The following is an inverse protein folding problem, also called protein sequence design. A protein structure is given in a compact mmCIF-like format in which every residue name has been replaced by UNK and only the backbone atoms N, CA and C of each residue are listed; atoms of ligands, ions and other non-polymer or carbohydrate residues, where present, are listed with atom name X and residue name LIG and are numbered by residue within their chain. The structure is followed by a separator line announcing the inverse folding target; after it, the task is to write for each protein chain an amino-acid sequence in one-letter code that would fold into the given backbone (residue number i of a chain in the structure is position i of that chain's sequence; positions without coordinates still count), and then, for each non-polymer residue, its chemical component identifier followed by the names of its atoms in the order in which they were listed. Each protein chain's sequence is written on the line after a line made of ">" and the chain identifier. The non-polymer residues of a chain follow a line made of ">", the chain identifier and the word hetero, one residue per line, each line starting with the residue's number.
data_IF_931381098096
#
_entry.id   IF_931381098096
#
_cell.length_a   1.000
_cell.length_b   1.000
_cell.length_c   1.000
_cell.angle_alpha   90.00
_cell.angle_beta   90.00
_cell.angle_gamma   90.00
#
_symmetry.space_group_name_H-M   'P 1'
#
loop_
_entity.id
_entity.type
_entity.pdbx_description
1 polymer ?
#
# COMPACT_ATOMS: atom_id res chain seq x y z
N UNK A 1 -14.48 -3.35 37.44
CA UNK A 1 -15.05 -2.38 37.15
C UNK A 1 -14.32 -0.87 37.61
N UNK A 2 -12.95 -1.17 38.17
CA UNK A 2 -12.38 -0.61 38.59
C UNK A 2 -11.11 0.29 38.14
N UNK A 3 -11.37 0.83 37.00
CA UNK A 3 -10.80 1.08 35.86
C UNK A 3 -11.18 2.57 35.83
N UNK A 4 -12.59 2.72 35.90
CA UNK A 4 -13.42 3.80 36.20
C UNK A 4 -12.85 5.25 36.92
N UNK A 5 -12.43 4.68 37.94
CA UNK A 5 -12.37 6.11 38.29
C UNK A 5 -11.30 7.28 38.62
N UNK A 6 -10.17 6.49 38.34
CA UNK A 6 -8.35 7.22 38.33
C UNK A 6 -8.27 6.82 35.92
N UNK A 7 -8.83 6.38 35.55
CA UNK A 7 -8.72 6.11 34.31
C UNK A 7 -8.97 7.45 33.08
N UNK A 8 -10.22 8.34 34.08
CA UNK A 8 -10.20 9.06 33.14
C UNK A 8 -9.82 10.52 32.87
N UNK A 9 -9.10 10.56 34.30
CA UNK A 9 -7.95 11.54 34.42
C UNK A 9 -6.65 11.59 32.95
N UNK A 10 -6.37 10.70 33.63
CA UNK A 10 -4.93 9.96 32.48
C UNK A 10 -5.74 9.68 31.09
N UNK A 11 -6.70 9.06 30.63
CA UNK A 11 -7.33 9.37 29.35
C UNK A 11 -7.08 10.27 28.69
N UNK A 12 -7.82 11.76 29.55
CA UNK A 12 -8.18 12.59 28.81
C UNK A 12 -6.62 13.62 28.60
N UNK A 13 -5.19 13.56 29.60
CA UNK A 13 -4.45 13.64 29.77
C UNK A 13 -3.40 13.32 28.49
N UNK A 14 -3.87 11.80 28.27
CA UNK A 14 -3.49 11.13 26.85
C UNK A 14 -3.50 11.73 26.03
N UNK A 15 -5.27 11.80 25.53
CA UNK A 15 -5.86 12.26 24.92
C UNK A 15 -5.45 13.65 24.03
N UNK A 16 -5.03 14.48 25.03
CA UNK A 16 -4.32 15.84 24.75
C UNK A 16 -3.06 16.12 24.37
N UNK A 17 -2.29 15.26 24.54
CA UNK A 17 -0.84 14.64 24.35
C UNK A 17 -0.71 13.91 23.14
N UNK A 18 -1.11 12.68 23.32
CA UNK A 18 -1.28 12.07 22.03
C UNK A 18 -1.49 12.31 20.12
N UNK A 19 -2.80 12.64 20.70
CA UNK A 19 -3.87 13.37 19.38
C UNK A 19 -3.15 14.18 18.81
N UNK A 20 -2.41 15.69 18.86
CA UNK A 20 -1.92 16.70 17.92
C UNK A 20 -0.49 15.79 18.06
N UNK A 21 0.91 14.94 18.41
CA UNK A 21 1.55 14.57 18.44
C UNK A 21 1.32 13.58 16.97
N UNK A 22 0.44 12.51 16.92
CA UNK A 22 -0.10 11.53 16.43
C UNK A 22 -0.69 12.47 15.08
N UNK A 23 -1.28 13.66 15.21
CA UNK A 23 -1.76 14.70 13.76
C UNK A 23 -0.63 14.89 13.16
N UNK A 24 0.68 15.66 14.03
CA UNK A 24 2.00 16.27 13.35
C UNK A 24 2.88 15.09 12.79
N UNK A 25 2.87 13.97 13.30
CA UNK A 25 3.48 12.46 12.35
C UNK A 25 2.56 12.13 11.30
N UNK A 26 1.58 12.25 11.01
CA UNK A 26 0.43 12.05 9.89
C UNK A 26 0.70 13.47 8.84
N UNK A 27 0.77 14.67 9.60
CA UNK A 27 1.09 15.65 8.30
C UNK A 27 2.14 15.49 7.65
N UNK A 28 3.88 14.99 8.67
CA UNK A 28 4.95 15.07 7.91
C UNK A 28 5.06 13.99 7.56
N UNK A 29 4.54 12.35 7.52
CA UNK A 29 4.48 11.76 6.93
C UNK A 29 3.87 11.82 5.51
N UNK A 30 2.49 12.45 5.37
CA UNK A 30 1.62 12.92 4.12
C UNK A 30 2.46 13.45 3.61
N UNK A 31 2.81 14.99 3.75
CA UNK A 31 3.70 15.70 3.05
C UNK A 31 5.12 14.71 2.42
N UNK A 32 6.00 13.35 2.62
CA UNK A 32 6.43 12.91 1.80
C UNK A 32 5.97 11.59 1.30
N UNK A 33 4.74 11.81 0.98
CA UNK A 33 4.46 10.46 0.20
C UNK A 33 3.97 9.14 0.84
N UNK A 34 3.79 9.31 2.34
CA UNK A 34 3.04 7.59 3.41
C UNK A 34 2.06 7.07 3.32
N UNK A 35 1.09 7.54 1.78
CA UNK A 35 -0.24 7.07 1.39
C UNK A 35 0.10 5.53 0.65
N UNK A 36 1.16 4.96 -0.08
CA UNK A 36 1.18 4.15 -1.34
C UNK A 36 1.55 2.72 -0.62
N UNK A 37 2.08 2.87 0.85
CA UNK A 37 2.82 1.60 1.14
C UNK A 37 1.62 0.90 1.97
N UNK A 38 0.19 1.28 2.52
CA UNK A 38 -0.52 0.64 3.94
C UNK A 38 -1.39 -0.18 2.47
N UNK A 39 -1.61 -0.07 0.96
CA UNK A 39 -2.48 -0.84 0.76
C UNK A 39 -1.78 -2.40 0.08
N UNK A 40 -0.68 -2.58 0.30
CA UNK A 40 -0.14 -3.91 0.33
C UNK A 40 -0.61 -5.29 0.76
N UNK A 41 -0.82 -4.75 2.42
CA UNK A 41 -0.71 -5.70 3.53
C UNK A 41 -2.37 -5.85 3.48
N UNK A 42 -3.57 -5.58 3.44
CA UNK A 42 -4.81 -6.14 3.51
C UNK A 42 -5.19 -6.82 2.30
N UNK A 43 -4.76 -6.77 1.22
CA UNK A 43 -5.73 -7.66 0.31
C UNK A 43 -5.17 -9.21 0.40
N UNK A 44 -4.16 -9.82 1.21
CA UNK A 44 -3.83 -10.86 1.81
C UNK A 44 -4.61 -11.86 2.69
N UNK A 45 -5.80 -11.18 2.50
CA UNK A 45 -6.93 -12.37 3.35
C UNK A 45 -8.52 -11.95 2.54
N UNK A 46 -8.59 -12.04 1.35
CA UNK A 46 -10.32 -12.49 0.81
C UNK A 46 -9.43 -12.84 -0.59
N UNK A 47 -9.80 -14.13 -1.29
CA UNK A 47 -10.21 -14.49 -2.32
C UNK A 47 -11.55 -14.74 -2.80
N UNK A 48 -11.90 -13.47 -3.16
CA UNK A 48 -13.47 -13.61 -3.56
C UNK A 48 -13.12 -14.35 -5.15
N UNK A 49 -13.71 -15.41 -5.21
CA UNK A 49 -13.86 -15.98 -6.58
C UNK A 49 -15.10 -14.77 -6.94
N UNK A 50 -15.06 -14.27 -8.49
CA UNK A 50 -15.96 -13.51 -8.69
C UNK A 50 -16.42 -14.87 -9.64
N UNK A 51 -17.72 -15.56 -9.71
CA UNK A 51 -18.80 -16.21 -10.15
C UNK A 51 -18.67 -15.75 -11.70
N UNK A 52 -18.57 -17.17 -12.65
CA UNK A 52 -19.28 -17.15 -14.02
C UNK A 52 -19.58 -15.92 -14.58
N UNK A 53 -18.42 -15.36 -15.71
CA UNK A 53 -18.40 -15.03 -16.81
C UNK A 53 -17.94 -15.68 -18.17
N UNK A 54 -18.45 -17.03 -18.36
CA UNK A 54 -18.63 -17.11 -19.76
C UNK A 54 -17.73 -16.78 -21.33
N UNK A 55 -17.61 -18.09 -22.12
CA UNK A 55 -17.07 -17.96 -22.91
C UNK A 55 -17.40 -16.67 -24.01
N UNK A 56 -16.18 -16.13 -24.32
CA UNK A 56 -15.97 -15.56 -25.30
C UNK A 56 -14.33 -15.02 -25.83
N UNK A 57 -13.98 -16.21 -26.25
CA UNK A 57 -12.81 -15.41 -27.12
C UNK A 57 -12.49 -13.80 -27.46
N UNK A 58 -11.45 -13.40 -26.62
CA UNK A 58 -10.36 -12.17 -26.59
C UNK A 58 -9.34 -12.53 -26.18
N UNK A 59 -8.09 -12.69 -26.67
CA UNK A 59 -7.10 -12.92 -26.05
C UNK A 59 -6.35 -11.46 -25.94
N UNK A 60 -6.29 -10.69 -24.73
CA UNK A 60 -5.45 -9.90 -24.27
C UNK A 60 -3.99 -10.72 -24.08
N UNK A 61 -2.81 -10.30 -24.59
CA UNK A 61 -1.79 -11.04 -24.39
C UNK A 61 -1.18 -10.71 -22.73
N UNK A 62 -1.69 -11.37 -21.84
CA UNK A 62 -0.95 -11.68 -20.36
C UNK A 62 0.46 -11.63 -20.81
N UNK A 63 1.21 -10.46 -20.74
CA UNK A 63 2.27 -10.28 -21.35
C UNK A 63 2.87 -10.54 -19.33
N UNK A 64 2.91 -11.67 -19.69
CA UNK A 64 3.99 -12.53 -18.32
C UNK A 64 5.44 -11.13 -18.60
N UNK A 65 5.61 -10.77 -17.33
CA UNK A 65 6.57 -10.38 -17.38
C UNK A 65 8.38 -10.80 -17.59
N UNK A 66 8.72 -10.52 -18.99
CA UNK A 66 9.84 -11.14 -19.80
C UNK A 66 11.01 -10.91 -18.89
N UNK A 67 11.30 -9.36 -18.36
CA UNK A 67 12.04 -8.99 -17.08
C UNK A 67 12.16 -8.28 -16.10
N UNK A 68 13.08 -8.25 -14.97
CA UNK A 68 12.73 -7.55 -14.09
C UNK A 68 13.60 -6.59 -13.90
N UNK A 69 13.36 -5.65 -13.17
CA UNK A 69 14.40 -4.38 -12.88
C UNK A 69 15.51 -4.79 -12.27
N UNK A 70 16.66 -4.53 -12.74
CA UNK A 70 17.73 -4.90 -11.65
C UNK A 70 17.71 -3.89 -10.00
N UNK A 71 17.17 -2.63 -10.48
CA UNK A 71 17.07 -1.75 -8.90
C UNK A 71 16.25 -1.95 -8.46
N UNK A 72 14.58 -2.43 -8.98
CA UNK A 72 13.65 -2.12 -8.36
C UNK A 72 12.95 -3.89 -8.03
N UNK A 73 13.20 -4.59 -8.58
CA UNK A 73 13.03 -5.71 -8.72
C UNK A 73 11.44 -5.78 -9.45
N UNK A 74 10.94 -5.01 -10.39
CA UNK A 74 9.89 -5.12 -10.58
C UNK A 74 9.97 -5.75 -12.08
N UNK A 75 8.90 -6.18 -12.02
CA UNK A 75 8.60 -7.24 -13.68
C UNK A 75 8.24 -6.15 -14.92
N UNK A 76 9.08 -6.01 -15.77
CA UNK A 76 9.08 -5.59 -16.71
C UNK A 76 8.89 -6.49 -18.31
N UNK A 77 7.81 -5.12 -19.05
CA UNK A 77 7.98 -5.92 -20.30
C UNK A 77 9.51 -5.84 -21.06
N UNK A 78 9.37 -6.25 -22.41
CA UNK A 78 10.86 -6.52 -23.00
C UNK A 78 10.77 -5.81 -24.21
N UNK A 79 9.82 -4.95 -24.56
CA UNK A 79 10.16 -3.57 -24.87
C UNK A 79 10.48 -1.69 -24.05
N UNK A 80 10.17 -2.41 -22.92
CA UNK A 80 10.72 -1.09 -22.17
C UNK A 80 11.94 -0.76 -22.41
N UNK A 81 12.26 0.82 -22.12
CA UNK A 81 13.49 1.20 -21.82
C UNK A 81 13.99 1.40 -20.76
N UNK A 82 12.95 2.12 -19.82
CA UNK A 82 13.26 2.52 -18.81
C UNK A 82 11.61 2.19 -18.07
N UNK A 83 12.05 1.49 -16.92
CA UNK A 83 11.60 1.19 -15.48
C UNK A 83 10.62 2.38 -14.60
N UNK A 84 9.23 2.04 -15.29
CA UNK A 84 8.15 2.89 -14.59
C UNK A 84 8.07 3.10 -13.15
N UNK A 85 8.66 2.48 -12.50
CA UNK A 85 8.98 2.53 -10.74
C UNK A 85 9.78 3.11 -10.31
N UNK A 86 10.96 3.20 -11.14
CA UNK A 86 12.12 3.67 -10.35
C UNK A 86 12.95 4.84 -11.42
N UNK A 87 12.51 4.71 -12.36
CA UNK A 87 13.04 5.35 -13.87
C UNK A 87 14.64 4.72 -14.24
N UNK A 88 14.87 4.24 -14.00
CA UNK A 88 16.21 3.45 -14.17
C UNK A 88 16.54 3.10 -15.89
N UNK A 89 17.25 2.87 -16.47
CA UNK A 89 17.33 2.52 -18.01
C UNK A 89 17.62 0.86 -17.51
N UNK A 90 16.92 0.27 -18.26
CA UNK A 90 16.72 -1.34 -18.37
C UNK A 90 17.45 -1.78 -19.11
N UNK A 91 18.64 -2.18 -19.08
CA UNK A 91 19.99 -2.63 -19.58
C UNK A 91 20.49 -3.71 -18.79
#
# INVERSE_FOLDING_TARGET
>A
MMYGMFGFGWLMMLLVMVVPVLLIILMIGWATGGFQNLGKNLSSATNPIPEHYSATKEALPLQKAERYCSHCGTGLQSDWSHCPQCGAPVG
#
